data_IF_514294510645
#
_entry.id   IF_514294510645
#
_cell.length_a   1.000
_cell.length_b   1.000
_cell.length_c   1.000
_cell.angle_alpha   90.00
_cell.angle_beta   90.00
_cell.angle_gamma   90.00
#
_symmetry.space_group_name_H-M   'P 1'
#
loop_
_entity.id
_entity.type
_entity.pdbx_description
1 polymer ?
#
# COMPACT_ATOMS: atom_id res chain seq x y z
N UNK A 1 4.96 -6.14 21.10
CA UNK A 1 5.37 -5.39 20.41
C UNK A 1 7.25 -4.66 20.57
N UNK A 2 7.96 -4.49 19.12
CA UNK A 2 9.82 -4.91 18.85
C UNK A 2 9.66 -3.38 19.44
N UNK A 3 9.40 -2.03 19.15
CA UNK A 3 9.84 -1.26 19.09
C UNK A 3 10.27 -0.84 20.74
N UNK A 4 10.02 -1.31 21.74
CA UNK A 4 10.11 -1.57 23.08
C UNK A 4 11.91 -1.99 23.63
N UNK A 5 11.63 -3.09 22.71
CA UNK A 5 12.61 -3.61 22.78
C UNK A 5 14.08 -3.36 22.08
N UNK A 6 13.78 -2.90 20.91
CA UNK A 6 14.77 -2.48 19.59
C UNK A 6 14.91 -0.99 19.62
N UNK A 7 14.51 -0.07 20.11
CA UNK A 7 14.42 0.97 19.96
C UNK A 7 13.75 1.72 18.46
N UNK A 8 13.28 0.28 17.48
CA UNK A 8 12.73 0.80 16.09
C UNK A 8 11.33 0.55 15.59
N UNK A 9 11.05 1.83 15.39
CA UNK A 9 9.60 2.09 15.24
C UNK A 9 9.56 1.60 13.25
N UNK A 10 8.75 1.10 13.25
CA UNK A 10 8.27 0.95 11.39
C UNK A 10 6.47 0.97 11.23
N UNK A 11 6.25 1.33 10.32
CA UNK A 11 5.02 1.03 9.21
C UNK A 11 5.01 1.06 7.36
N UNK A 12 4.05 0.86 7.42
CA UNK A 12 3.76 -0.04 5.93
C UNK A 12 3.20 1.17 5.01
N UNK A 13 3.51 1.65 3.86
CA UNK A 13 3.04 2.62 2.83
C UNK A 13 2.40 1.52 1.62
N UNK A 14 1.20 1.25 1.49
CA UNK A 14 0.71 0.52 0.73
C UNK A 14 -0.19 0.96 -0.58
N UNK A 15 0.19 1.77 -1.39
CA UNK A 15 -0.43 2.09 -2.88
C UNK A 15 -1.30 1.12 -3.37
N UNK A 16 -2.48 1.38 -3.64
CA UNK A 16 -3.69 1.27 -4.71
C UNK A 16 -3.28 1.25 -6.28
N UNK A 17 -3.64 0.98 -7.17
CA UNK A 17 -3.17 1.00 -8.45
C UNK A 17 -2.80 2.70 -8.68
N UNK A 18 -1.86 2.75 -9.10
CA UNK A 18 -1.29 4.30 -8.84
C UNK A 18 -0.88 4.26 -10.37
N UNK A 19 -1.04 5.13 -11.60
CA UNK A 19 -0.60 5.14 -13.01
C UNK A 19 0.65 5.96 -12.84
N UNK A 20 1.71 4.89 -12.63
CA UNK A 20 3.28 5.07 -12.72
C UNK A 20 3.77 3.97 -13.80
N UNK A 21 4.72 3.83 -14.47
CA UNK A 21 5.57 2.90 -15.27
C UNK A 21 5.42 1.52 -14.79
N UNK A 22 5.65 1.43 -13.79
CA UNK A 22 5.07 -0.25 -13.28
C UNK A 22 4.10 -0.67 -14.28
N UNK A 23 2.93 -0.07 -14.18
CA UNK A 23 1.61 -0.79 -14.05
C UNK A 23 1.48 -0.75 -15.89
N UNK A 24 2.26 -0.02 -16.76
CA UNK A 24 2.03 0.01 -17.91
C UNK A 24 1.48 -0.74 -18.94
N UNK A 25 2.78 -2.24 -18.50
CA UNK A 25 3.06 -3.64 -19.11
C UNK A 25 3.67 -4.36 -18.06
N UNK A 26 3.33 -5.73 -17.45
CA UNK A 26 4.03 -7.01 -16.82
C UNK A 26 3.42 -8.00 -17.06
N UNK A 27 4.27 -8.95 -16.85
CA UNK A 27 3.65 -10.43 -16.92
C UNK A 27 3.08 -10.97 -16.16
N UNK A 28 1.97 -11.76 -16.20
CA UNK A 28 0.73 -12.14 -15.27
C UNK A 28 1.74 -13.72 -15.11
N UNK A 29 2.27 -14.15 -14.02
CA UNK A 29 2.09 -15.80 -13.71
C UNK A 29 1.62 -16.55 -14.29
N UNK A 30 2.51 -17.29 -15.48
CA UNK A 30 1.79 -18.38 -16.43
C UNK A 30 1.07 -18.21 -17.67
N UNK A 31 1.66 -16.43 -18.04
CA UNK A 31 0.69 -16.16 -18.91
C UNK A 31 -1.11 -15.80 -18.73
N UNK A 32 -1.28 -16.58 -17.35
CA UNK A 32 -3.37 -16.79 -17.44
C UNK A 32 -4.01 -15.16 -17.44
N UNK A 33 -3.10 -13.80 -17.60
CA UNK A 33 -3.63 -12.97 -18.24
C UNK A 33 -2.98 -11.86 -18.91
N UNK A 34 -2.31 -12.03 -20.22
CA UNK A 34 -1.42 -11.05 -20.76
C UNK A 34 -2.13 -9.68 -20.77
N UNK A 35 -3.73 -9.24 -20.52
CA UNK A 35 -3.73 -7.78 -20.57
C UNK A 35 -4.00 -7.29 -18.82
N UNK A 36 -3.17 -7.66 -18.22
CA UNK A 36 -3.89 -7.52 -16.78
C UNK A 36 -3.19 -6.07 -16.11
N UNK A 37 -2.36 -5.20 -16.97
CA UNK A 37 -2.25 -3.94 -16.94
C UNK A 37 -3.32 -3.29 -17.41
N UNK A 38 -3.62 -3.45 -18.52
CA UNK A 38 -4.66 -2.82 -19.36
C UNK A 38 -6.05 -2.64 -18.28
N UNK A 39 -6.81 -4.40 -17.84
CA UNK A 39 -7.33 -4.53 -17.08
C UNK A 39 -7.82 -3.93 -15.93
N UNK A 40 -6.16 -3.47 -15.41
CA UNK A 40 -6.39 -2.62 -13.89
C UNK A 40 -6.61 -1.48 -14.20
N UNK A 41 -6.32 -1.06 -15.34
CA UNK A 41 -6.16 0.84 -15.62
C UNK A 41 -7.68 1.33 -16.23
N UNK A 42 -8.42 0.17 -16.48
CA UNK A 42 -10.02 0.14 -16.70
C UNK A 42 -11.16 0.88 -15.68
N UNK A 43 -10.51 0.96 -14.25
CA UNK A 43 -11.00 0.57 -13.47
C UNK A 43 -10.91 2.09 -12.62
N UNK A 44 -11.67 2.79 -11.56
CA UNK A 44 -10.90 4.00 -10.62
C UNK A 44 -9.57 3.91 -9.82
N UNK A 45 -8.69 4.92 -10.29
CA UNK A 45 -6.72 4.54 -9.96
C UNK A 45 -6.87 6.21 -9.49
N UNK A 46 -5.84 6.29 -9.16
CA UNK A 46 -5.04 7.54 -8.51
C UNK A 46 -3.93 8.08 -9.82
N UNK A 47 -3.65 9.52 -9.55
CA UNK A 47 -1.79 9.65 -10.05
C UNK A 47 -1.06 9.59 -8.81
N UNK A 48 -0.13 9.55 -9.22
CA UNK A 48 1.91 9.70 -8.54
C UNK A 48 1.62 10.82 -7.83
N UNK A 49 1.01 12.17 -8.09
CA UNK A 49 1.04 13.29 -7.19
C UNK A 49 0.07 13.22 -6.10
N UNK A 50 -1.15 12.08 -6.19
CA UNK A 50 -1.99 11.95 -5.21
C UNK A 50 -1.37 11.27 -3.86
N UNK A 51 -0.61 10.13 -4.81
CA UNK A 51 -0.22 8.60 -4.03
C UNK A 51 1.14 9.70 -3.00
N UNK A 52 1.73 10.72 -3.83
CA UNK A 52 2.78 11.03 -3.04
C UNK A 52 2.76 12.25 -2.14
N UNK A 53 1.70 12.66 -1.82
CA UNK A 53 1.11 13.32 -1.46
C UNK A 53 0.71 12.52 -0.39
N UNK A 54 -0.14 11.58 -0.23
CA UNK A 54 -0.56 11.02 0.84
C UNK A 54 0.71 10.53 1.63
N UNK A 55 1.76 9.86 0.56
CA UNK A 55 3.34 9.16 1.29
C UNK A 55 3.77 10.09 2.07
N UNK A 56 3.70 11.12 2.11
CA UNK A 56 4.59 11.79 3.19
C UNK A 56 3.65 12.50 4.24
N UNK A 57 2.43 12.23 4.04
CA UNK A 57 1.35 12.86 5.21
C UNK A 57 1.40 11.08 6.03
N UNK A 58 1.73 10.31 5.84
CA UNK A 58 1.74 9.34 6.56
C UNK A 58 3.08 9.24 6.90
N UNK A 59 4.39 9.60 6.57
CA UNK A 59 5.54 9.22 6.92
C UNK A 59 5.46 10.46 8.22
N UNK A 60 5.17 11.98 7.65
CA UNK A 60 4.48 13.06 9.17
C UNK A 60 3.69 12.18 10.30
N UNK A 61 2.68 11.65 10.09
CA UNK A 61 1.76 10.81 10.93
C UNK A 61 2.88 9.96 12.02
N UNK A 62 3.67 9.69 11.53
CA UNK A 62 4.57 8.79 12.17
C UNK A 62 4.17 7.94 13.21
N UNK A 63 3.14 6.85 12.78
CA UNK A 63 2.49 6.03 13.69
C UNK A 63 2.86 4.64 13.68
N UNK A 64 3.52 4.40 14.59
CA UNK A 64 4.13 2.69 14.74
C UNK A 64 3.16 1.98 14.37
N UNK A 65 3.36 0.71 13.86
CA UNK A 65 2.75 -0.36 13.40
C UNK A 65 1.55 0.02 12.18
N UNK A 66 1.23 1.35 12.07
CA UNK A 66 0.28 1.58 11.13
C UNK A 66 0.25 0.97 9.70
N UNK A 67 -0.80 0.33 8.95
CA UNK A 67 -0.81 0.11 7.86
C UNK A 67 -1.38 0.52 7.05
N UNK A 68 -0.42 1.73 6.12
CA UNK A 68 -1.26 2.66 5.22
C UNK A 68 -1.84 2.49 4.38
N UNK A 69 -2.80 2.21 3.61
CA UNK A 69 -3.86 2.40 2.44
C UNK A 69 -3.86 3.69 1.91
N UNK A 70 -3.16 3.65 0.88
CA UNK A 70 -3.22 5.18 -0.03
C UNK A 70 -3.81 4.42 -1.47
N UNK A 71 -4.88 4.93 -1.45
CA UNK A 71 -5.83 4.51 -2.64
C UNK A 71 -6.60 5.35 -3.20
N UNK A 72 -7.43 5.47 -4.47
CA UNK A 72 -8.21 6.58 -4.82
C UNK A 72 -7.75 8.15 -3.98
N UNK A 73 -6.66 8.69 -4.17
CA UNK A 73 -6.37 9.87 -3.61
C UNK A 73 -7.06 10.05 -2.16
N UNK A 74 -7.07 9.01 -1.32
CA UNK A 74 -6.72 8.84 0.18
C UNK A 74 -6.12 8.17 0.94
N UNK A 75 -5.67 9.07 1.97
CA UNK A 75 -4.70 8.13 3.42
C UNK A 75 -5.72 7.41 4.12
N UNK A 76 -6.36 6.27 4.42
CA UNK A 76 -6.36 5.52 5.54
C UNK A 76 -5.33 4.38 6.09
N UNK A 77 -5.56 4.44 7.67
CA UNK A 77 -5.39 3.23 8.28
C UNK A 77 -5.65 1.99 8.63
N UNK A 78 -5.55 0.90 7.81
CA UNK A 78 -6.10 -0.23 7.72
C UNK A 78 -6.20 -1.25 9.22
N UNK A 79 -7.12 -1.91 9.82
CA UNK A 79 -7.50 -2.76 11.32
C UNK A 79 -6.42 -3.87 10.27
N UNK A 80 -5.66 -4.43 10.66
CA UNK A 80 -5.27 -6.02 10.25
C UNK A 80 -6.22 -7.16 11.22
N UNK A 81 -7.29 -7.67 10.32
CA UNK A 81 -7.86 -8.99 11.10
C UNK A 81 -7.20 -9.99 12.19
N UNK A 82 -7.51 -9.94 12.96
CA UNK A 82 -6.75 -11.07 13.79
C UNK A 82 -7.05 -12.43 14.26
N UNK A 83 -6.43 -12.90 12.79
CA UNK A 83 -7.25 -14.70 12.76
C UNK A 83 -6.35 -15.37 13.72
N UNK A 84 -5.89 -15.32 14.48
CA UNK A 84 -4.56 -15.72 15.41
C UNK A 84 -4.10 -15.25 16.42
N UNK A 85 -3.69 -15.56 17.43
CA UNK A 85 -2.90 -14.90 18.23
C UNK A 85 -1.43 -15.75 18.89
N UNK A 86 -0.86 -15.50 18.73
CA UNK A 86 0.81 -16.36 19.38
C UNK A 86 0.56 -16.17 20.97
N UNK A 87 0.32 -15.78 22.05
CA UNK A 87 -0.33 -15.60 23.34
C UNK A 87 1.55 -14.69 23.82
N UNK A 88 2.13 -14.50 22.99
CA UNK A 88 3.50 -14.04 23.51
C UNK A 88 3.94 -12.46 23.29
#
# INVERSE_FOLDING_TARGET
RLAPITGVTAYSINPGITKTTLVHKFNSWLDVEPRLAELLLEHPTQTTLQCAQNFVKAIQANQNGAIWKLDLGTLEAIEWTKHSDSHI
#
